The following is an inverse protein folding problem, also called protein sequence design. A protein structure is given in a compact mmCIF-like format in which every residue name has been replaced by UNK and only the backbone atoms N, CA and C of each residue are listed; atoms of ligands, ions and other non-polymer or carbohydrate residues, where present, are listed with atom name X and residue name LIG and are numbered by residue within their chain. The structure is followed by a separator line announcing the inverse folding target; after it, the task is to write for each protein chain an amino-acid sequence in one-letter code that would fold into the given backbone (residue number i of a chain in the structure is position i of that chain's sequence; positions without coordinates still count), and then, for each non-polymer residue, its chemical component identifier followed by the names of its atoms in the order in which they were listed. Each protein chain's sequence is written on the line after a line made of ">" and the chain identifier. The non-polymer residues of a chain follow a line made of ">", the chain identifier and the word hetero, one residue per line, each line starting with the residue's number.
data_IF_320236931067
#
_entry.id   IF_320236931067
#
_cell.length_a   1.000
_cell.length_b   1.000
_cell.length_c   1.000
_cell.angle_alpha   90.00
_cell.angle_beta   90.00
_cell.angle_gamma   90.00
#
_symmetry.space_group_name_H-M   'P 1'
#
loop_
_entity.id
_entity.type
_entity.pdbx_description
1 polymer ?
#
# COMPACT_ATOMS: atom_id res chain seq x y z
N UNK A 1 -16.33 -4.85 30.27
CA UNK A 1 -16.20 -2.98 30.65
C UNK A 1 -15.04 -2.26 29.79
N UNK A 2 -13.59 -3.19 29.76
CA UNK A 2 -12.27 -1.97 29.09
C UNK A 2 -12.95 -2.07 27.95
N UNK A 3 -13.39 -3.40 27.69
CA UNK A 3 -13.44 -3.32 25.80
C UNK A 3 -14.64 -2.67 25.62
N UNK A 4 -15.69 -2.38 25.84
CA UNK A 4 -16.68 -1.53 25.42
C UNK A 4 -16.31 -0.02 25.43
N UNK A 5 -15.29 0.81 26.80
CA UNK A 5 -14.76 1.66 26.88
C UNK A 5 -14.12 2.02 26.00
N UNK A 6 -13.21 1.34 25.27
CA UNK A 6 -12.41 1.32 24.40
C UNK A 6 -12.71 1.63 23.21
N UNK A 7 -13.68 0.73 22.92
CA UNK A 7 -14.35 0.65 21.49
C UNK A 7 -15.32 2.22 21.10
N UNK A 8 -16.12 2.63 22.81
CA UNK A 8 -16.86 3.99 22.77
C UNK A 8 -15.51 5.16 22.42
N UNK A 9 -14.62 4.81 23.05
CA UNK A 9 -13.67 6.06 22.53
C UNK A 9 -13.20 5.54 21.08
N UNK A 10 -12.75 4.94 20.53
CA UNK A 10 -12.30 4.63 19.19
C UNK A 10 -13.47 4.72 18.09
N UNK A 11 -14.79 4.96 18.38
CA UNK A 11 -16.20 5.52 17.57
C UNK A 11 -15.96 6.84 18.10
N UNK A 12 -15.51 7.55 18.45
CA UNK A 12 -15.69 8.91 18.39
C UNK A 12 -14.91 10.05 17.69
N UNK A 13 -14.20 9.14 16.72
CA UNK A 13 -13.96 9.78 15.68
C UNK A 13 -14.58 10.67 14.24
N UNK A 14 -15.46 11.79 14.51
CA UNK A 14 -16.25 12.29 13.56
C UNK A 14 -17.70 12.21 14.03
N UNK A 15 -18.51 12.90 14.43
CA UNK A 15 -19.36 13.26 13.93
C UNK A 15 -20.97 13.16 14.76
N UNK A 16 -21.08 12.42 15.43
CA UNK A 16 -22.33 12.08 16.53
C UNK A 16 -22.13 12.84 18.24
N UNK A 17 -22.94 13.14 18.35
CA UNK A 17 -22.94 13.81 19.75
C UNK A 17 -23.97 13.50 20.52
N UNK A 18 -23.58 12.31 21.53
CA UNK A 18 -24.35 11.60 22.89
C UNK A 18 -23.97 13.40 23.46
N UNK A 19 -25.56 13.84 23.92
CA UNK A 19 -25.48 14.58 24.84
C UNK A 19 -24.57 14.30 25.56
N UNK A 20 -23.32 15.27 26.42
CA UNK A 20 -21.94 15.43 27.31
C UNK A 20 -22.76 14.30 28.38
N UNK A 21 -23.75 14.61 29.24
CA UNK A 21 -24.62 14.99 30.47
C UNK A 21 -24.67 13.10 31.05
N UNK A 22 -25.31 12.48 29.51
CA UNK A 22 -25.70 11.07 29.30
C UNK A 22 -24.33 10.53 29.60
N UNK A 23 -23.16 10.99 29.15
CA UNK A 23 -21.58 10.16 28.84
C UNK A 23 -21.49 10.09 30.60
N UNK A 24 -21.53 11.29 30.99
CA UNK A 24 -20.75 11.60 32.16
C UNK A 24 -21.96 10.61 33.19
N UNK A 25 -23.49 10.15 33.13
CA UNK A 25 -23.88 9.49 34.29
C UNK A 25 -23.79 8.09 34.12
N UNK A 26 -23.47 7.67 32.29
CA UNK A 26 -23.02 6.31 32.15
C UNK A 26 -21.47 6.61 32.92
N UNK A 27 -20.42 7.23 33.09
CA UNK A 27 -18.88 7.32 33.62
C UNK A 27 -19.53 6.51 35.26
N UNK A 28 -20.55 7.19 36.14
CA UNK A 28 -20.65 7.42 37.37
C UNK A 28 -21.29 5.86 37.29
N UNK A 29 -22.27 5.61 36.56
CA UNK A 29 -22.41 4.02 37.15
C UNK A 29 -21.72 3.12 36.51
N UNK A 30 -20.56 3.13 35.79
CA UNK A 30 -19.72 2.38 35.23
C UNK A 30 -18.17 2.70 36.87
N UNK A 31 -18.05 3.74 37.30
CA UNK A 31 -17.49 3.45 38.81
C UNK A 31 -18.40 3.29 40.00
N UNK A 32 -19.38 2.92 39.88
CA UNK A 32 -20.31 2.39 40.99
C UNK A 32 -20.83 0.74 40.56
N UNK A 33 -19.74 -0.04 39.74
CA UNK A 33 -20.27 -1.24 39.03
C UNK A 33 -19.93 -2.20 40.42
N UNK A 34 -18.67 -2.09 41.32
CA UNK A 34 -18.76 -2.98 42.01
C UNK A 34 -19.59 -3.10 43.50
N UNK A 35 -20.61 -2.22 43.73
CA UNK A 35 -21.85 -2.25 44.50
C UNK A 35 -23.04 -2.58 44.03
N UNK A 36 -22.87 -2.72 42.75
CA UNK A 36 -23.93 -3.76 41.31
C UNK A 36 -24.48 -4.51 41.72
N UNK A 37 -26.20 -5.41 41.93
CA UNK A 37 -25.74 -6.59 41.56
C UNK A 37 -25.65 -7.07 40.45
N UNK A 38 -25.56 -8.13 40.29
CA UNK A 38 -25.51 -8.75 38.92
C UNK A 38 -26.79 -8.33 37.89
N UNK A 39 -27.89 -8.25 38.24
CA UNK A 39 -28.82 -7.90 37.21
C UNK A 39 -28.94 -6.79 37.21
N UNK A 40 -28.87 -5.32 37.78
CA UNK A 40 -28.57 -4.73 37.31
C UNK A 40 -27.12 -4.56 36.67
N UNK A 41 -26.50 -5.08 36.58
CA UNK A 41 -24.98 -4.95 35.42
C UNK A 41 -25.63 -4.59 34.59
N UNK A 42 -26.33 -6.36 33.75
CA UNK A 42 -26.56 -6.71 33.08
C UNK A 42 -27.56 -5.30 32.35
N UNK A 43 -28.92 -5.16 33.36
CA UNK A 43 -30.08 -3.82 32.56
C UNK A 43 -28.98 -2.87 31.85
N UNK A 44 -27.78 -2.50 32.58
CA UNK A 44 -26.80 -1.46 32.28
C UNK A 44 -26.01 -1.82 30.96
N UNK A 45 -25.65 -3.10 30.81
CA UNK A 45 -25.07 -3.66 29.66
C UNK A 45 -26.27 -3.30 28.42
N UNK A 46 -27.52 -3.92 28.67
CA UNK A 46 -28.20 -3.71 27.63
C UNK A 46 -28.55 -2.35 27.22
N UNK A 47 -28.93 -1.39 28.21
CA UNK A 47 -29.47 -0.14 27.98
C UNK A 47 -27.86 0.56 27.29
N UNK A 48 -26.34 0.31 26.95
CA UNK A 48 -25.20 1.10 26.74
C UNK A 48 -25.59 0.22 25.01
N UNK A 49 -26.08 -1.08 25.14
CA UNK A 49 -25.84 -1.64 23.65
C UNK A 49 -27.07 -0.72 22.56
N UNK A 50 -28.12 -0.57 23.31
CA UNK A 50 -29.35 -0.35 22.54
C UNK A 50 -28.75 1.33 22.04
N UNK A 51 -27.99 1.93 22.93
CA UNK A 51 -27.52 3.47 22.70
C UNK A 51 -26.11 3.60 21.41
N UNK A 52 -25.10 2.43 21.60
CA UNK A 52 -24.68 2.01 20.47
C UNK A 52 -25.21 1.82 19.20
N UNK A 53 -26.14 1.50 19.06
CA UNK A 53 -26.98 0.60 17.93
C UNK A 53 -27.85 2.06 17.10
N UNK A 54 -28.17 3.10 18.28
CA UNK A 54 -28.93 4.36 17.79
C UNK A 54 -27.46 5.38 17.26
N UNK A 55 -26.10 4.77 17.61
CA UNK A 55 -25.26 5.82 16.48
C UNK A 55 -24.84 5.39 15.47
N UNK A 56 -25.37 3.80 15.05
CA UNK A 56 -24.87 3.09 13.86
C UNK A 56 -25.52 4.63 12.39
N UNK A 57 -24.69 5.07 11.51
CA UNK A 57 -25.53 5.51 10.47
C UNK A 57 -26.45 4.30 10.00
N UNK A 58 -27.17 4.77 9.33
CA UNK A 58 -28.07 3.90 8.44
C UNK A 58 -27.49 3.18 7.25
N UNK A 59 -27.13 1.75 7.62
CA UNK A 59 -26.15 1.27 6.30
C UNK A 59 -26.65 1.76 5.35
N UNK A 60 -25.44 2.73 4.37
CA UNK A 60 -25.90 3.03 2.69
C UNK A 60 -26.26 2.21 1.99
N UNK A 61 -27.61 2.44 0.77
CA UNK A 61 -28.37 1.97 0.53
C UNK A 61 -27.39 1.43 -0.43
N UNK A 62 -27.71 0.27 -1.09
CA UNK A 62 -26.70 -0.73 -1.52
C UNK A 62 -26.64 0.25 -3.22
N UNK A 63 -25.06 0.06 -3.92
CA UNK A 63 -25.39 1.04 -4.65
C UNK A 63 -26.07 0.54 -5.99
N UNK A 64 -26.79 1.61 -7.02
CA UNK A 64 -27.57 0.55 -8.01
C UNK A 64 -27.08 -0.30 -8.81
N UNK A 65 -27.48 -0.88 -9.38
CA UNK A 65 -27.13 -2.42 -10.11
C UNK A 65 -26.64 -1.48 -11.54
N UNK A 66 -26.95 0.27 -11.63
CA UNK A 66 -26.60 0.56 -12.51
C UNK A 66 -25.03 0.98 -12.55
N UNK A 67 -24.68 1.65 -11.40
CA UNK A 67 -23.25 2.06 -10.56
C UNK A 67 -22.51 0.71 -10.48
N UNK A 68 -22.82 -0.55 -10.23
CA UNK A 68 -22.31 -1.47 -9.88
C UNK A 68 -21.68 -2.29 -11.50
N UNK A 69 -22.60 -1.82 -12.82
CA UNK A 69 -22.35 -2.64 -13.88
C UNK A 69 -21.08 -1.22 -14.50
N UNK A 70 -21.59 -0.10 -14.23
CA UNK A 70 -20.59 1.12 -14.79
C UNK A 70 -19.15 0.91 -14.35
N UNK A 71 -19.31 0.63 -12.71
CA UNK A 71 -18.12 0.69 -12.09
C UNK A 71 -17.38 -0.76 -12.79
N UNK A 72 -18.04 -2.05 -12.95
CA UNK A 72 -18.07 -2.61 -13.74
C UNK A 72 -16.61 -2.91 -14.96
N UNK A 73 -17.67 -2.37 -15.68
CA UNK A 73 -16.81 -1.73 -17.24
C UNK A 73 -15.87 -0.90 -17.34
N UNK A 74 -16.13 0.28 -16.11
CA UNK A 74 -14.71 0.71 -15.77
C UNK A 74 -13.36 0.34 -15.69
N UNK A 75 -13.82 -0.51 -14.50
CA UNK A 75 -12.63 -1.54 -14.14
C UNK A 75 -12.24 -2.52 -15.25
N UNK A 76 -12.58 -3.07 -16.39
CA UNK A 76 -12.59 -3.54 -16.89
C UNK A 76 -11.91 -3.11 -18.37
N UNK A 77 -12.23 -1.69 -18.82
CA UNK A 77 -11.06 -1.08 -19.70
C UNK A 77 -10.16 -0.51 -18.87
N UNK A 78 -10.12 -0.50 -17.97
CA UNK A 78 -8.81 -0.20 -17.33
C UNK A 78 -7.71 -1.23 -17.54
N UNK A 79 -8.17 -2.27 -17.57
CA UNK A 79 -7.36 -3.67 -17.43
C UNK A 79 -7.07 -3.56 -18.90
N UNK A 80 -7.92 -3.85 -19.59
CA UNK A 80 -7.44 -3.93 -20.89
C UNK A 80 -6.05 -2.62 -21.83
N UNK A 81 -6.82 -1.48 -21.09
CA UNK A 81 -5.39 -0.70 -21.81
C UNK A 81 -4.19 -0.64 -21.22
N UNK A 82 -3.63 -1.82 -20.00
CA UNK A 82 -2.96 -1.86 -19.20
C UNK A 82 -1.91 -2.89 -19.49
N UNK A 83 -2.71 -4.17 -20.78
CA UNK A 83 -1.55 -4.87 -21.30
C UNK A 83 -0.55 -3.91 -22.30
N UNK A 84 0.21 -3.46 -21.78
CA UNK A 84 1.46 -3.26 -22.91
C UNK A 84 2.70 -4.55 -23.01
N UNK A 85 2.38 -4.99 -24.12
CA UNK A 85 3.35 -6.29 -24.38
C UNK A 85 5.15 -5.89 -23.79
N UNK A 86 5.62 -7.44 -22.40
CA UNK A 86 6.02 -7.33 -21.73
C UNK A 86 7.45 -6.53 -22.39
N UNK A 87 8.04 -5.38 -22.16
CA UNK A 87 9.31 -5.37 -22.19
C UNK A 87 10.22 -6.69 -22.36
N UNK A 88 11.18 -6.58 -23.97
CA UNK A 88 11.95 -7.55 -24.40
C UNK A 88 12.02 -8.78 -22.99
N UNK A 89 11.51 -9.95 -23.17
CA UNK A 89 12.29 -11.07 -22.43
C UNK A 89 14.53 -10.86 -22.60
N UNK A 90 14.79 -10.19 -21.63
CA UNK A 90 16.61 -9.94 -21.92
C UNK A 90 16.81 -11.36 -21.13
N UNK A 91 16.97 -11.95 -22.03
CA UNK A 91 18.05 -13.21 -21.66
C UNK A 91 18.93 -12.98 -21.07
N UNK A 92 18.85 -13.05 -19.64
CA UNK A 92 20.29 -12.71 -18.78
C UNK A 92 20.26 -14.28 -17.84
N UNK A 93 19.89 -15.56 -18.42
CA UNK A 93 20.52 -16.24 -18.03
C UNK A 93 22.09 -16.36 -17.54
N UNK A 94 22.47 -16.26 -16.66
CA UNK A 94 23.74 -16.44 -16.19
C UNK A 94 24.60 -17.35 -16.14
N UNK A 95 25.56 -17.91 -17.27
CA UNK A 95 26.03 -19.21 -16.89
C UNK A 95 26.60 -19.55 -15.72
N UNK A 96 27.00 -18.80 -14.69
CA UNK A 96 27.43 -18.74 -13.37
C UNK A 96 27.15 -18.07 -12.14
N UNK A 97 27.05 -18.82 -11.31
CA UNK A 97 26.38 -18.16 -10.38
C UNK A 97 27.14 -16.61 -9.66
N UNK A 98 27.91 -16.43 -10.09
CA UNK A 98 29.22 -14.90 -10.39
C UNK A 98 28.62 -14.16 -10.85
N UNK A 99 28.16 -14.20 -11.98
CA UNK A 99 27.15 -13.54 -13.27
C UNK A 99 25.74 -13.03 -13.13
N UNK A 100 25.08 -14.11 -12.19
CA UNK A 100 23.99 -14.00 -11.83
C UNK A 100 23.83 -12.92 -10.41
N UNK A 101 25.23 -13.11 -9.65
CA UNK A 101 24.88 -12.53 -8.27
C UNK A 101 25.83 -10.59 -8.89
N UNK A 102 26.58 -10.51 -9.54
CA UNK A 102 26.80 -9.23 -10.22
C UNK A 102 25.99 -8.16 -11.14
N UNK A 103 24.86 -9.29 -11.76
CA UNK A 103 23.87 -9.01 -12.47
C UNK A 103 22.93 -8.08 -11.78
N UNK A 104 23.04 -8.40 -10.53
CA UNK A 104 22.14 -7.90 -9.38
C UNK A 104 22.59 -6.80 -8.70
N UNK A 105 23.83 -6.91 -8.29
CA UNK A 105 24.54 -5.91 -7.61
C UNK A 105 24.65 -4.60 -8.77
N UNK A 106 24.92 -5.18 -10.36
CA UNK A 106 24.90 -3.70 -11.43
C UNK A 106 23.18 -3.03 -11.19
N UNK A 107 22.53 -3.86 -11.24
CA UNK A 107 21.24 -3.31 -11.42
C UNK A 107 20.89 -2.17 -10.30
N UNK A 108 21.29 -2.54 -8.68
CA UNK A 108 21.13 -1.67 -8.15
C UNK A 108 21.97 -0.93 -7.76
N UNK A 109 22.98 -0.87 -8.89
CA UNK A 109 24.43 -0.10 -8.16
C UNK A 109 25.18 0.05 -7.36
N UNK A 110 25.37 -0.87 -6.73
CA UNK A 110 25.78 -1.26 -6.05
C UNK A 110 27.16 -2.21 -6.31
N UNK A 111 28.20 -2.65 -5.35
CA UNK A 111 29.46 -3.23 -5.29
C UNK A 111 28.91 -4.47 -4.71
N UNK A 112 28.34 -4.59 -3.54
CA UNK A 112 28.14 -5.59 -2.67
C UNK A 112 26.86 -5.89 -2.02
N UNK A 113 26.05 -7.37 -2.26
CA UNK A 113 24.62 -7.54 -2.44
C UNK A 113 24.07 -6.82 -0.97
N UNK A 114 23.49 -6.40 -0.92
CA UNK A 114 22.69 -6.04 0.35
C UNK A 114 21.54 -6.63 0.81
N UNK A 115 20.76 -6.72 1.91
CA UNK A 115 19.91 -7.67 2.21
C UNK A 115 18.31 -7.37 1.31
N UNK A 116 18.43 -5.77 1.22
CA UNK A 116 17.33 -5.72 0.22
C UNK A 116 17.13 -6.04 -1.13
N UNK A 117 17.99 -5.92 -1.44
CA UNK A 117 18.70 -6.50 -3.10
C UNK A 117 18.37 -8.59 -2.84
N UNK A 118 18.91 -9.10 -1.80
CA UNK A 118 18.57 -10.36 -1.09
C UNK A 118 17.08 -10.96 -1.58
N UNK A 119 16.43 -9.82 -0.51
CA UNK A 119 15.41 -10.39 -0.43
C UNK A 119 14.48 -9.87 -2.04
N UNK A 120 14.71 -9.32 -2.55
CA UNK A 120 14.30 -9.02 -3.97
C UNK A 120 15.16 -10.67 -4.96
N UNK A 121 15.79 -10.85 -4.75
CA UNK A 121 16.75 -11.86 -5.28
C UNK A 121 15.91 -12.91 -5.56
N UNK A 122 15.41 -13.48 -3.76
CA UNK A 122 14.63 -14.31 -3.43
C UNK A 122 13.00 -14.51 -3.95
N UNK A 123 12.52 -13.53 -4.14
CA UNK A 123 11.54 -13.41 -4.67
C UNK A 123 11.45 -13.83 -6.76
N UNK A 124 12.66 -12.78 -7.01
CA UNK A 124 12.46 -12.48 -8.79
C UNK A 124 13.48 -14.42 -9.17
N UNK A 125 14.03 -15.06 -8.03
CA UNK A 125 14.42 -16.51 -8.34
C UNK A 125 13.21 -17.17 -8.14
N UNK A 126 12.01 -17.05 -7.42
CA UNK A 126 11.41 -17.64 -7.48
C UNK A 126 11.59 -18.70 -6.32
N UNK A 127 12.05 -18.58 -5.05
CA UNK A 127 12.49 -19.23 -3.92
C UNK A 127 11.77 -19.59 -2.94
N UNK A 128 10.31 -18.35 -3.00
CA UNK A 128 9.53 -19.32 -1.79
C UNK A 128 8.85 -20.64 -1.92
N UNK A 129 8.61 -21.08 -0.88
CA UNK A 129 7.55 -22.31 -0.94
C UNK A 129 6.87 -22.42 0.46
N UNK A 130 6.28 -23.56 0.07
CA UNK A 130 5.52 -23.64 2.32
C UNK A 130 6.54 -23.61 3.01
N UNK A 131 7.55 -23.80 3.01
CA UNK A 131 8.31 -24.13 3.93
C UNK A 131 9.54 -23.17 4.39
N UNK A 132 9.60 -22.02 3.07
CA UNK A 132 10.52 -21.29 3.09
C UNK A 132 9.80 -19.53 2.65
N UNK A 133 9.39 -19.19 3.88
CA UNK A 133 8.77 -17.96 3.96
C UNK A 133 9.26 -16.45 3.83
N UNK A 134 8.65 -15.38 3.42
CA UNK A 134 9.23 -13.89 3.78
C UNK A 134 10.02 -13.98 5.02
N UNK A 135 10.06 -14.08 5.88
CA UNK A 135 10.66 -13.81 7.41
C UNK A 135 11.73 -14.64 7.43
N UNK A 136 11.60 -16.06 6.52
CA UNK A 136 12.77 -16.62 6.41
C UNK A 136 14.22 -16.41 5.98
N UNK A 137 13.48 -15.60 5.04
CA UNK A 137 14.77 -14.66 4.09
C UNK A 137 15.67 -14.02 5.01
N UNK A 138 15.00 -12.86 6.03
CA UNK A 138 15.62 -12.31 6.45
C UNK A 138 16.08 -13.37 8.35
N UNK A 139 16.12 -14.31 8.25
CA UNK A 139 16.79 -14.86 9.18
C UNK A 139 17.67 -15.92 8.75
N UNK A 140 17.60 -15.88 6.94
CA UNK A 140 18.85 -16.73 6.56
C UNK A 140 19.97 -15.64 6.56
N UNK A 141 19.67 -14.34 6.31
CA UNK A 141 20.72 -13.31 5.95
C UNK A 141 21.01 -12.58 7.49
N UNK A 142 20.46 -13.10 8.68
CA UNK A 142 20.89 -12.52 10.04
C UNK A 142 22.25 -13.81 10.45
N UNK A 143 22.19 -15.09 9.96
CA UNK A 143 22.87 -16.12 10.41
C UNK A 143 24.34 -15.88 9.66
N UNK A 144 24.02 -15.66 8.20
CA UNK A 144 25.79 -15.29 7.48
C UNK A 144 26.15 -14.06 7.53
N UNK A 145 25.50 -12.90 7.54
CA UNK A 145 25.90 -11.52 7.23
C UNK A 145 26.26 -10.96 8.61
N UNK A 146 25.71 -11.89 10.00
CA UNK A 146 25.58 -10.91 11.26
C UNK A 146 25.44 -9.44 11.28
N UNK A 147 26.32 -8.57 11.37
CA UNK A 147 26.39 -7.51 11.71
C UNK A 147 26.28 -6.71 10.35
N UNK A 148 26.67 -7.09 9.20
CA UNK A 148 27.24 -6.76 8.27
C UNK A 148 25.92 -6.29 7.09
N UNK A 149 26.14 -5.23 6.80
CA UNK A 149 25.08 -4.14 6.04
C UNK A 149 25.26 -5.06 4.63
N UNK A 150 26.20 -5.44 4.12
CA UNK A 150 26.95 -5.47 2.31
C UNK A 150 27.82 -6.87 2.78
N UNK A 151 27.58 -7.88 1.79
CA UNK A 151 27.53 -9.29 1.28
C UNK A 151 28.47 -9.62 0.00
N UNK A 152 29.54 -10.26 -0.06
CA UNK A 152 30.34 -10.59 -0.72
C UNK A 152 29.97 -11.84 -1.26
N UNK A 153 30.84 -12.33 -2.61
CA UNK A 153 30.00 -13.45 -3.28
C UNK A 153 30.22 -15.01 -2.01
N UNK A 154 31.41 -15.21 -1.42
CA UNK A 154 31.76 -16.35 -1.27
C UNK A 154 31.17 -16.45 0.74
N UNK A 155 30.16 -15.39 0.75
CA UNK A 155 28.93 -15.82 1.86
C UNK A 155 27.94 -15.67 1.29
N UNK A 156 27.72 -14.98 -0.68
CA UNK A 156 26.12 -15.48 -1.09
C UNK A 156 25.96 -16.85 -1.02
N UNK A 157 27.18 -17.64 -1.37
CA UNK A 157 27.20 -19.29 -1.37
C UNK A 157 26.68 -19.64 0.03
N UNK A 158 26.89 -19.08 0.73
CA UNK A 158 26.19 -19.22 2.41
C UNK A 158 25.25 -19.19 2.34
N UNK A 159 24.54 -18.14 2.00
CA UNK A 159 23.23 -17.92 1.81
C UNK A 159 22.43 -18.78 0.97
N UNK A 160 22.84 -19.88 0.06
CA UNK A 160 22.33 -20.65 -0.61
C UNK A 160 21.94 -22.08 -0.04
N UNK A 161 23.29 -22.24 0.52
CA UNK A 161 23.70 -23.40 1.49
C UNK A 161 22.45 -22.95 2.80
N UNK A 162 22.49 -22.13 3.36
CA UNK A 162 21.10 -21.40 4.39
C UNK A 162 19.94 -21.69 4.11
N UNK A 163 19.20 -21.54 2.34
CA UNK A 163 17.98 -21.52 2.04
C UNK A 163 18.30 -22.78 1.89
N UNK A 164 18.91 -23.76 1.19
CA UNK A 164 18.82 -25.26 1.11
C UNK A 164 18.40 -25.79 2.39
N UNK A 165 19.22 -25.65 3.15
CA UNK A 165 19.14 -26.75 4.56
C UNK A 165 17.43 -26.25 5.14
N UNK A 166 17.43 -24.68 5.08
CA UNK A 166 15.73 -24.59 5.23
C UNK A 166 14.41 -25.17 4.94
N UNK A 167 14.66 -25.42 3.26
CA UNK A 167 13.90 -26.46 2.02
C UNK A 167 14.56 -27.62 2.48
N UNK A 168 15.52 -28.21 3.14
CA UNK A 168 15.66 -29.68 3.29
C UNK A 168 16.00 -30.29 1.82
N UNK A 169 16.18 -29.44 0.98
CA UNK A 169 16.91 -29.46 -0.82
C UNK A 169 18.67 -29.56 -0.75
N UNK A 170 19.40 -30.59 -1.51
CA UNK A 170 20.66 -30.44 -2.08
C UNK A 170 21.12 -29.00 -2.29
N UNK A 171 22.25 -28.49 -1.83
CA UNK A 171 22.46 -26.81 -2.49
C UNK A 171 22.69 -26.78 -4.10
N UNK A 172 23.10 -27.75 -4.87
CA UNK A 172 22.93 -28.11 -6.18
C UNK A 172 21.71 -27.95 -6.95
N UNK A 173 20.67 -28.15 -6.18
CA UNK A 173 19.06 -28.19 -6.36
C UNK A 173 19.08 -26.82 -6.76
N UNK A 174 19.15 -26.15 -5.54
CA UNK A 174 19.15 -24.48 -5.53
C UNK A 174 19.78 -24.07 -6.57
N UNK A 175 21.10 -24.03 -6.66
CA UNK A 175 21.98 -23.30 -7.54
C UNK A 175 21.26 -23.51 -8.99
N UNK A 176 20.84 -24.78 -9.31
CA UNK A 176 20.57 -24.59 -11.13
C UNK A 176 19.12 -24.30 -10.81
N UNK A 177 18.53 -24.50 -9.60
CA UNK A 177 16.91 -23.53 -9.61
C UNK A 177 17.25 -22.11 -9.63
N UNK A 178 18.13 -21.72 -9.12
CA UNK A 178 18.64 -20.40 -9.34
C UNK A 178 18.85 -19.99 -10.37
N UNK A 179 19.73 -20.58 -11.43
CA UNK A 179 20.27 -20.31 -12.80
C UNK A 179 18.82 -20.08 -13.39
N UNK A 180 18.24 -20.89 -13.50
CA UNK A 180 17.26 -21.01 -14.77
C UNK A 180 15.89 -20.27 -14.36
N UNK A 181 15.94 -19.63 -12.69
CA UNK A 181 14.78 -18.88 -12.82
C UNK A 181 15.28 -17.41 -12.29
N UNK A 182 16.53 -17.45 -12.02
CA UNK A 182 17.17 -15.73 -11.06
C UNK A 182 16.97 -14.94 -12.22
N UNK A 183 16.03 -14.67 -12.81
CA UNK A 183 16.37 -12.59 -13.59
C UNK A 183 15.62 -11.81 -13.07
N UNK A 184 16.64 -10.61 -13.48
CA UNK A 184 16.66 -9.36 -12.73
C UNK A 184 15.26 -8.66 -12.99
N UNK A 185 14.20 -8.67 -12.00
CA UNK A 185 12.75 -7.78 -13.14
C UNK A 185 12.70 -6.38 -12.06
N UNK A 186 12.47 -5.91 -12.55
CA UNK A 186 12.61 -4.56 -12.41
C UNK A 186 11.09 -3.84 -13.48
N UNK A 187 9.79 -4.55 -12.79
CA UNK A 187 9.07 -3.80 -12.57
C UNK A 187 9.11 -2.71 -12.11
N UNK A 188 8.87 -1.42 -12.60
CA UNK A 188 9.00 0.01 -11.84
C UNK A 188 8.26 -0.35 -10.70
N UNK A 189 8.40 -0.31 -9.34
CA UNK A 189 7.16 0.11 -8.62
C UNK A 189 6.43 1.31 -8.37
N UNK A 190 5.27 1.69 -8.91
CA UNK A 190 4.62 2.74 -8.66
C UNK A 190 4.18 2.88 -7.21
N UNK A 191 4.71 3.58 -6.72
CA UNK A 191 4.49 3.84 -5.45
C UNK A 191 3.45 4.58 -5.33
N UNK A 192 1.78 3.97 -4.72
CA UNK A 192 0.87 4.95 -4.51
C UNK A 192 1.21 5.65 -3.27
N UNK A 193 1.17 7.06 -3.53
CA UNK A 193 0.82 8.71 -3.01
C UNK A 193 -0.33 8.93 -2.29
N UNK A 194 -1.20 8.69 -1.21
CA UNK A 194 -2.69 8.67 -0.79
C UNK A 194 -2.37 10.42 -0.79
N UNK A 195 -1.51 11.20 -1.07
CA UNK A 195 -1.71 12.58 -1.24
C UNK A 195 -1.56 13.26 -2.53
N UNK A 196 -1.33 12.71 -2.93
CA UNK A 196 -1.00 12.99 -4.63
C UNK A 196 -1.39 12.47 -6.42
N UNK A 197 -2.05 11.32 -5.94
CA UNK A 197 -2.78 10.73 -7.16
C UNK A 197 -4.49 11.06 -7.16
N UNK A 198 -4.56 11.56 -6.28
CA UNK A 198 -6.05 12.11 -6.53
C UNK A 198 -6.21 13.32 -6.91
N UNK A 199 -6.20 13.55 -8.38
CA UNK A 199 -5.75 15.06 -9.73
C UNK A 199 -7.29 15.58 -9.18
N UNK A 200 -8.47 14.60 -8.55
CA UNK A 200 -9.79 15.68 -8.23
C UNK A 200 -9.97 16.41 -7.53
N UNK A 201 -8.61 16.38 -6.07
CA UNK A 201 -8.51 17.72 -5.56
C UNK A 201 -7.98 18.39 -5.60
N UNK A 202 -7.40 18.15 -6.53
CA UNK A 202 -6.62 19.60 -7.33
C UNK A 202 -6.96 21.25 -7.48
N UNK A 203 -6.75 21.96 -6.71
CA UNK A 203 -7.52 23.40 -6.93
C UNK A 203 -6.17 24.57 -7.35
N UNK A 204 -6.92 25.65 -8.03
CA UNK A 204 -5.93 26.80 -8.86
C UNK A 204 -5.36 25.89 -10.21
N UNK A 205 -4.08 26.72 -9.88
CA UNK A 205 -3.36 26.72 -11.46
C UNK A 205 -2.61 25.27 -11.21
N UNK A 206 -2.68 24.33 -10.47
CA UNK A 206 -2.73 22.78 -10.40
C UNK A 206 -3.33 22.34 -11.26
N UNK A 207 -5.22 22.41 -11.20
CA UNK A 207 -5.82 22.00 -11.94
C UNK A 207 -6.28 22.60 -13.31
N UNK A 208 -6.52 23.85 -13.20
CA UNK A 208 -6.52 24.50 -14.86
C UNK A 208 -5.30 24.80 -15.37
N UNK A 209 -4.23 24.78 -14.84
CA UNK A 209 -2.70 24.49 -15.33
C UNK A 209 -2.19 25.93 -15.31
N UNK A 210 -1.28 26.25 -14.67
CA UNK A 210 -0.10 27.71 -14.43
C UNK A 210 0.09 28.11 -16.26
N UNK A 211 0.81 29.22 -16.15
CA UNK A 211 1.43 29.81 -17.45
C UNK A 211 2.41 28.41 -17.92
N UNK A 212 1.86 27.55 -18.56
CA UNK A 212 2.89 26.08 -19.14
C UNK A 212 2.18 26.18 -20.51
N UNK A 213 3.42 26.05 -21.65
CA UNK A 213 3.57 25.67 -22.98
C UNK A 213 2.52 24.70 -23.87
N UNK A 214 1.84 24.75 -23.06
CA UNK A 214 0.64 23.67 -23.36
C UNK A 214 -0.91 24.39 -23.82
N UNK A 215 -0.68 25.97 -23.24
CA UNK A 215 -2.20 26.61 -23.77
C UNK A 215 -2.45 26.67 -24.78
N UNK A 216 -3.74 26.61 -25.70
CA UNK A 216 -4.16 26.94 -26.90
C UNK A 216 -3.46 28.58 -27.49
N UNK A 217 -2.94 28.50 -28.26
CA UNK A 217 -1.90 29.76 -29.07
C UNK A 217 -2.64 31.03 -29.25
N UNK A 218 -1.76 31.56 -28.21
CA UNK A 218 -2.73 32.67 -27.72
C UNK A 218 -2.65 34.23 -28.78
N UNK A 219 -3.51 34.31 -29.79
CA UNK A 219 -3.29 35.01 -30.98
C UNK A 219 -3.77 36.21 -30.69
N UNK A 220 -2.83 36.93 -31.14
CA UNK A 220 -3.25 38.64 -31.12
C UNK A 220 -4.18 39.20 -31.28
N UNK A 221 -5.41 38.36 -32.13
CA UNK A 221 -6.16 39.02 -31.95
C UNK A 221 -7.31 38.54 -30.41
N UNK A 222 -7.43 37.42 -29.72
CA UNK A 222 -7.50 37.44 -28.93
C UNK A 222 -6.97 38.22 -27.57
N UNK A 223 -5.69 39.07 -27.67
CA UNK A 223 -5.07 39.64 -26.68
C UNK A 223 -5.32 41.12 -27.18
N UNK A 224 -6.13 41.80 -28.11
CA UNK A 224 -6.58 42.46 -28.75
C UNK A 224 -7.74 43.05 -28.60
N UNK A 225 -8.87 42.23 -27.90
CA UNK A 225 -10.17 42.68 -28.67
C UNK A 225 -10.62 43.01 -26.99
N UNK A 226 -10.92 44.33 -26.82
CA UNK A 226 -11.24 45.34 -25.91
C UNK A 226 -12.98 45.39 -26.23
N UNK A 227 -13.66 44.77 -26.93
CA UNK A 227 -14.71 44.63 -27.14
C UNK A 227 -16.02 44.21 -25.88
N UNK A 228 -14.68 43.18 -25.45
CA UNK A 228 -15.50 42.10 -24.16
C UNK A 228 -15.46 42.96 -22.79
N UNK A 229 -16.69 43.22 -22.46
CA UNK A 229 -17.59 44.08 -21.54
C UNK A 229 -17.18 43.25 -20.07
N UNK A 230 -15.67 42.94 -19.29
CA UNK A 230 -15.66 42.45 -18.07
C UNK A 230 -16.64 43.01 -17.08
N UNK A 231 -16.86 42.39 -15.93
CA UNK A 231 -17.14 42.79 -14.85
C UNK A 231 -16.38 43.18 -14.22
N UNK A 232 -16.74 44.20 -12.76
CA UNK A 232 -15.68 44.91 -11.80
C UNK A 232 -15.00 43.60 -11.72
N UNK A 233 -14.79 42.07 -11.94
CA UNK A 233 -13.54 41.17 -11.23
C UNK A 233 -12.75 40.91 -12.50
N UNK A 234 -13.07 41.63 -13.69
CA UNK A 234 -12.43 40.65 -14.80
C UNK A 234 -13.06 39.48 -15.48
N UNK A 235 -13.97 39.16 -15.35
CA UNK A 235 -14.63 38.45 -15.57
C UNK A 235 -15.46 38.39 -17.06
N UNK A 236 -15.33 37.65 -18.43
CA UNK A 236 -15.71 38.25 -19.35
C UNK A 236 -16.94 37.18 -19.49
N UNK A 237 -18.19 37.79 -19.57
CA UNK A 237 -19.86 37.04 -19.87
C UNK A 237 -19.64 36.75 -21.28
#
# INVERSE_FOLDING_TARGET
>A
VYFFISLASNTMGAGASISDDKMSLFKEKLLNLDKMSQSQKNKLLDEMANEVKKLQPPPSEKPSEAEQRSAAVLQAKTRQRNTKPASAPGNMGGESLQEVFESFCKTYRQTAMTNVVWAKFCKDAKLFNAKFKKPDVDMVWSKVAGKEKKLDFPKFQGLLAGVAAKKGIPAEEVEAHVLSNAKVSSSGTKGESRFYDDKSQWTGAAKNGGCTSKDDRQTLQGLSNRDNKANVRGVIQ
#
